data_IF_608376460285
#
_entry.id   IF_608376460285
#
_cell.length_a   1.000
_cell.length_b   1.000
_cell.length_c   1.000
_cell.angle_alpha   90.00
_cell.angle_beta   90.00
_cell.angle_gamma   90.00
#
_symmetry.space_group_name_H-M   'P 1'
#
loop_
_entity.id
_entity.type
_entity.pdbx_description
1 polymer ?
#
# COMPACT_ATOMS: atom_id res chain seq x y z
N UNK A 1 24.92 -20.45 67.85
CA UNK A 1 26.30 -20.79 67.34
C UNK A 1 26.38 -20.82 65.97
N UNK A 2 27.02 -19.72 65.06
CA UNK A 2 27.34 -20.39 63.89
C UNK A 2 28.33 -20.91 63.72
N UNK A 3 28.31 -22.23 62.56
CA UNK A 3 29.72 -22.68 62.23
C UNK A 3 29.40 -22.41 60.54
N UNK A 4 30.71 -22.05 59.57
CA UNK A 4 31.11 -22.22 58.84
C UNK A 4 32.68 -22.65 58.44
N UNK A 5 32.67 -23.22 57.53
CA UNK A 5 33.69 -23.59 56.44
C UNK A 5 34.53 -25.40 56.92
N UNK A 6 34.95 -26.01 55.94
CA UNK A 6 35.02 -25.67 54.58
C UNK A 6 35.24 -27.07 53.60
N UNK A 7 35.31 -27.16 52.43
CA UNK A 7 35.62 -28.18 51.56
C UNK A 7 36.37 -29.85 51.63
N UNK A 8 36.08 -30.76 51.13
CA UNK A 8 37.21 -32.01 50.79
C UNK A 8 36.25 -32.78 49.48
N UNK A 9 37.37 -32.52 48.54
CA UNK A 9 37.11 -33.03 47.26
C UNK A 9 37.34 -34.52 47.09
N UNK A 10 36.36 -35.24 45.91
CA UNK A 10 36.61 -36.30 45.91
C UNK A 10 36.88 -36.23 43.85
N UNK A 11 38.02 -36.47 43.35
CA UNK A 11 37.76 -36.84 42.18
C UNK A 11 36.93 -38.04 41.62
N UNK A 12 36.52 -37.97 40.07
CA UNK A 12 36.12 -39.06 40.15
C UNK A 12 36.54 -38.76 38.27
N UNK A 13 37.47 -39.03 38.17
CA UNK A 13 37.65 -39.74 36.29
C UNK A 13 36.60 -40.69 36.14
N UNK A 14 35.81 -39.78 34.68
CA UNK A 14 34.90 -40.20 33.47
C UNK A 14 35.29 -39.55 32.43
N UNK A 15 35.92 -40.58 31.53
CA UNK A 15 36.42 -40.41 30.33
C UNK A 15 35.02 -40.78 29.57
N UNK A 16 35.38 -40.23 28.00
CA UNK A 16 34.24 -39.27 27.49
C UNK A 16 33.03 -40.24 26.73
N UNK A 17 31.65 -39.28 26.97
CA UNK A 17 30.82 -39.59 26.15
C UNK A 17 29.92 -38.56 25.35
N UNK A 18 30.50 -37.55 24.45
CA UNK A 18 30.08 -36.81 23.84
C UNK A 18 28.70 -36.86 23.54
N UNK A 19 27.69 -36.48 23.87
CA UNK A 19 26.10 -36.59 23.27
C UNK A 19 26.16 -34.46 23.21
N UNK A 20 26.48 -34.16 22.18
CA UNK A 20 26.11 -32.99 21.64
C UNK A 20 24.39 -32.55 21.45
N UNK A 21 23.85 -32.96 22.59
CA UNK A 21 21.99 -32.44 22.84
C UNK A 21 21.70 -31.14 22.49
N UNK A 22 21.79 -30.39 21.87
CA UNK A 22 21.14 -28.60 21.90
C UNK A 22 21.79 -28.39 20.14
N UNK A 23 21.57 -28.72 19.14
CA UNK A 23 21.43 -27.71 18.22
C UNK A 23 20.00 -27.05 18.49
N UNK A 24 20.58 -25.57 19.01
CA UNK A 24 19.27 -24.99 18.42
C UNK A 24 19.61 -24.43 17.54
N UNK A 25 18.98 -24.75 17.08
CA UNK A 25 18.19 -24.37 15.20
C UNK A 25 18.13 -22.24 15.36
N UNK A 26 19.21 -21.50 15.47
CA UNK A 26 18.58 -20.33 15.41
C UNK A 26 19.12 -20.39 14.25
N UNK A 27 18.02 -20.56 13.27
CA UNK A 27 18.57 -19.70 11.68
C UNK A 27 18.24 -18.70 11.92
N UNK A 28 19.41 -18.01 11.75
CA UNK A 28 18.96 -16.60 11.35
C UNK A 28 18.80 -16.69 9.93
N UNK A 29 17.32 -16.96 9.56
CA UNK A 29 16.51 -16.76 8.22
C UNK A 29 15.17 -15.84 8.32
N UNK A 30 15.35 -14.76 9.35
CA UNK A 30 14.59 -13.72 9.23
C UNK A 30 14.16 -13.03 7.03
N UNK A 31 14.65 -13.55 6.78
CA UNK A 31 15.02 -12.94 5.09
C UNK A 31 13.88 -13.66 4.39
N UNK A 32 12.82 -13.95 4.70
CA UNK A 32 11.65 -14.60 4.06
C UNK A 32 10.33 -13.96 4.51
N UNK A 33 10.76 -12.83 5.16
CA UNK A 33 8.79 -12.57 5.68
C UNK A 33 8.23 -11.29 5.16
N UNK A 34 9.40 -10.84 3.78
CA UNK A 34 8.45 -9.47 3.53
C UNK A 34 7.44 -9.44 2.15
N UNK A 35 7.14 -10.86 1.43
CA UNK A 35 6.73 -11.03 0.17
C UNK A 35 5.41 -10.13 0.36
N UNK A 36 4.77 -9.38 1.25
CA UNK A 36 3.48 -8.93 1.34
C UNK A 36 3.31 -7.24 1.86
N UNK A 37 4.64 -7.11 1.94
CA UNK A 37 5.06 -5.55 2.17
C UNK A 37 5.09 -4.44 0.52
N UNK A 38 5.77 -5.25 -0.49
CA UNK A 38 5.84 -4.89 -1.61
C UNK A 38 4.52 -4.12 -2.14
N UNK A 39 3.74 -4.42 -2.41
CA UNK A 39 2.13 -3.96 -2.71
C UNK A 39 1.83 -2.63 -1.66
N UNK A 40 1.71 -2.70 -0.38
CA UNK A 40 1.40 -2.09 0.28
C UNK A 40 2.31 -0.83 0.23
N UNK A 41 3.37 -0.75 0.13
CA UNK A 41 4.50 0.56 -0.36
C UNK A 41 4.27 0.67 -1.58
N UNK A 42 4.00 0.30 -2.62
CA UNK A 42 3.30 0.91 -3.82
C UNK A 42 2.29 1.48 -3.89
N UNK A 43 0.98 0.84 -3.15
CA UNK A 43 0.06 1.92 -3.04
C UNK A 43 0.04 3.12 -1.88
N UNK A 44 1.03 3.00 -0.96
CA UNK A 44 1.18 4.08 -0.29
C UNK A 44 1.75 5.43 -1.37
N UNK A 45 2.87 4.78 -1.74
CA UNK A 45 3.51 5.43 -3.13
C UNK A 45 2.72 6.49 -3.88
N UNK A 46 1.82 5.67 -4.85
CA UNK A 46 0.91 6.37 -5.32
C UNK A 46 -0.16 7.04 -4.76
N UNK A 47 -0.53 7.13 -3.71
CA UNK A 47 -1.18 7.65 -2.67
C UNK A 47 -0.46 8.86 -2.52
N UNK A 48 0.43 9.21 -2.16
CA UNK A 48 1.27 10.19 -2.38
C UNK A 48 1.38 11.38 -3.50
N UNK A 49 1.50 10.52 -4.78
CA UNK A 49 1.80 10.67 -6.19
C UNK A 49 0.54 11.48 -6.08
N UNK A 50 -0.80 10.97 -6.23
CA UNK A 50 -1.93 11.47 -6.15
C UNK A 50 -2.44 12.63 -5.70
N UNK A 51 -1.53 12.68 -4.69
CA UNK A 51 -2.33 13.65 -3.49
C UNK A 51 -1.56 14.99 -4.04
N UNK A 52 -0.29 14.71 -4.97
CA UNK A 52 0.32 15.93 -4.97
C UNK A 52 0.12 16.17 -6.56
N UNK A 53 -0.43 15.41 -7.29
CA UNK A 53 -0.73 15.48 -8.06
C UNK A 53 -2.19 16.19 -8.40
N UNK A 54 -3.20 16.50 -7.52
CA UNK A 54 -4.21 16.74 -6.89
C UNK A 54 -3.92 18.37 -6.90
N UNK A 55 -3.11 18.16 -5.69
CA UNK A 55 -2.91 19.79 -5.45
C UNK A 55 -2.43 20.58 -6.59
N UNK A 56 -1.32 19.63 -7.12
CA UNK A 56 -0.96 20.70 -8.11
C UNK A 56 -1.90 21.32 -9.49
N UNK A 57 -2.81 20.35 -9.67
CA UNK A 57 -3.82 20.71 -10.62
C UNK A 57 -4.92 21.31 -9.95
N UNK A 58 -5.11 21.72 -8.51
CA UNK A 58 -6.26 22.50 -7.66
C UNK A 58 -5.22 23.85 -7.86
N UNK A 59 -3.66 24.31 -8.05
CA UNK A 59 -3.13 25.53 -7.67
C UNK A 59 -2.93 25.84 -8.87
N UNK A 60 -3.03 25.36 -10.13
CA UNK A 60 -2.06 25.53 -11.62
C UNK A 60 -3.06 26.41 -11.64
N UNK A 61 -2.75 27.66 -12.84
CA UNK A 61 -3.59 28.48 -12.87
C UNK A 61 -3.96 28.34 -14.58
N UNK A 62 -3.12 27.65 -15.14
CA UNK A 62 -4.00 26.77 -15.97
C UNK A 62 -3.65 25.23 -16.33
N UNK A 63 -5.10 24.90 -15.85
CA UNK A 63 -5.35 23.64 -15.84
C UNK A 63 -5.04 22.57 -17.36
N UNK A 64 -5.15 23.12 -18.45
CA UNK A 64 -5.12 22.37 -19.54
C UNK A 64 -3.56 22.34 -19.78
N UNK A 65 -2.75 23.25 -19.17
CA UNK A 65 -1.23 23.44 -19.49
C UNK A 65 -0.38 22.37 -18.63
N UNK A 66 -1.03 22.47 -17.26
CA UNK A 66 -0.99 21.79 -16.38
C UNK A 66 -0.99 19.89 -16.30
N UNK A 67 -1.88 19.53 -17.37
CA UNK A 67 -2.28 18.28 -17.61
C UNK A 67 -1.56 18.16 -19.02
N UNK A 68 -1.26 18.94 -20.01
CA UNK A 68 -0.53 18.80 -20.88
C UNK A 68 1.16 18.35 -20.53
N UNK A 69 1.57 18.75 -19.27
CA UNK A 69 3.14 18.97 -18.99
C UNK A 69 3.01 17.76 -18.09
N UNK A 70 2.22 17.62 -17.48
CA UNK A 70 1.73 16.20 -16.63
C UNK A 70 1.62 14.37 -17.33
N UNK A 71 1.70 15.00 -18.79
CA UNK A 71 1.63 14.17 -20.00
C UNK A 71 0.33 12.79 -20.03
N UNK A 72 -0.75 13.68 -19.24
CA UNK A 72 -2.43 13.46 -19.78
C UNK A 72 -2.45 13.49 -21.26
N UNK A 73 -3.18 11.98 -21.71
CA UNK A 73 -3.17 12.00 -22.71
C UNK A 73 -4.73 12.55 -23.44
N UNK A 74 -4.64 13.47 -24.06
CA UNK A 74 -6.05 14.08 -24.54
C UNK A 74 -7.43 13.25 -25.52
N UNK A 75 -6.28 12.53 -25.68
CA UNK A 75 -7.18 11.46 -27.02
C UNK A 75 -6.49 9.89 -26.79
N UNK A 76 -7.13 9.15 -26.52
CA UNK A 76 -6.62 7.84 -26.03
C UNK A 76 -7.81 6.69 -26.87
N UNK A 77 -7.06 5.56 -27.08
CA UNK A 77 -8.44 4.32 -27.91
C UNK A 77 -9.02 3.99 -26.88
N UNK A 78 -10.08 3.88 -27.71
CA UNK A 78 -11.60 3.13 -27.18
C UNK A 78 -11.43 1.53 -26.59
N UNK A 79 -12.25 1.00 -25.69
CA UNK A 79 -12.46 -0.03 -25.45
C UNK A 79 -11.98 -1.45 -26.98
N UNK A 80 -12.41 -1.23 -28.19
CA UNK A 80 -12.53 -1.58 -29.15
C UNK A 80 -10.75 -1.09 -30.16
N UNK A 81 -10.42 -0.02 -30.09
CA UNK A 81 -9.54 0.05 -29.97
C UNK A 81 -9.65 1.11 -31.95
N UNK A 82 -10.61 0.90 -32.30
CA UNK A 82 -10.80 1.61 -33.68
C UNK A 82 -11.11 3.08 -33.39
N UNK A 83 -11.60 3.39 -31.86
CA UNK A 83 -11.85 5.10 -31.82
C UNK A 83 -11.05 6.08 -30.68
N UNK A 84 -11.13 7.34 -31.38
CA UNK A 84 -10.53 8.31 -30.14
C UNK A 84 -11.75 8.34 -29.20
N UNK A 85 -11.13 8.03 -28.25
CA UNK A 85 -11.99 8.84 -26.96
C UNK A 85 -11.35 10.08 -26.61
N UNK A 86 -11.75 11.30 -26.49
CA UNK A 86 -11.42 12.84 -26.18
C UNK A 86 -11.62 12.85 -24.45
N UNK A 87 -10.24 13.41 -24.01
CA UNK A 87 -10.52 13.82 -22.38
C UNK A 87 -12.04 15.07 -22.49
N UNK A 88 -12.48 14.97 -21.76
CA UNK A 88 -13.68 15.86 -21.82
C UNK A 88 -13.77 16.86 -19.95
N UNK A 89 -13.56 16.06 -19.03
CA UNK A 89 -14.22 16.04 -18.04
C UNK A 89 -13.21 16.09 -17.26
N UNK A 90 -12.38 16.87 -15.59
CA UNK A 90 -11.26 16.36 -14.80
C UNK A 90 -12.60 16.30 -13.84
N UNK A 91 -12.94 14.94 -12.64
CA UNK A 91 -13.60 14.77 -11.56
C UNK A 91 -13.10 14.54 -10.56
N UNK A 92 -13.24 15.44 -9.38
CA UNK A 92 -12.71 15.17 -8.11
C UNK A 92 -13.91 15.00 -7.11
N UNK A 93 -13.65 14.10 -6.18
CA UNK A 93 -14.32 13.64 -5.25
C UNK A 93 -13.63 13.81 -3.81
N UNK A 94 -14.54 14.54 -3.13
CA UNK A 94 -14.02 14.34 -1.32
C UNK A 94 -14.71 12.82 -0.79
N UNK A 95 -13.73 12.24 0.27
CA UNK A 95 -14.52 10.95 0.82
C UNK A 95 -14.22 11.08 2.42
N UNK A 96 -14.91 10.55 3.47
CA UNK A 96 -14.36 10.37 4.19
C UNK A 96 -14.35 9.03 5.13
N UNK A 97 -13.90 8.40 5.37
CA UNK A 97 -13.81 7.14 5.92
C UNK A 97 -14.51 7.22 7.28
N UNK A 98 -15.12 6.44 7.90
CA UNK A 98 -15.67 6.90 9.15
C UNK A 98 -15.79 6.07 9.66
N UNK A 99 -15.17 4.41 9.55
CA UNK A 99 -15.26 3.46 10.07
C UNK A 99 -14.85 2.18 9.13
N UNK A 100 -14.64 0.64 9.87
CA UNK A 100 -14.79 -0.42 8.97
C UNK A 100 -15.63 -1.34 9.52
N UNK A 101 -15.75 -2.55 8.64
CA UNK A 101 -16.62 -3.18 8.58
C UNK A 101 -15.94 -4.34 8.14
N UNK A 102 -16.11 -5.58 9.33
CA UNK A 102 -15.88 -7.34 9.01
C UNK A 102 -17.19 -8.32 8.90
N UNK A 103 -16.71 -9.49 8.11
CA UNK A 103 -17.96 -10.20 8.57
C UNK A 103 -17.74 -10.90 9.64
N UNK A 104 -18.81 -11.33 10.36
CA UNK A 104 -19.45 -11.68 11.56
C UNK A 104 -19.17 -13.18 11.15
N UNK A 105 -17.84 -13.77 12.20
CA UNK A 105 -18.12 -15.49 11.90
C UNK A 105 -19.41 -16.12 12.35
N UNK A 106 -19.91 -16.94 11.27
CA UNK A 106 -21.15 -18.12 11.05
C UNK A 106 -22.29 -16.99 11.36
N UNK A 107 -22.21 -15.84 11.09
CA UNK A 107 -23.93 -15.20 10.93
C UNK A 107 -23.43 -14.47 9.79
N UNK A 108 -25.22 -13.60 9.10
CA UNK A 108 -24.67 -12.97 8.10
C UNK A 108 -24.64 -11.19 8.64
N UNK A 109 -24.39 -11.29 9.79
CA UNK A 109 -24.06 -9.86 10.59
C UNK A 109 -22.76 -8.77 9.70
N UNK A 110 -22.39 -7.76 9.80
CA UNK A 110 -21.21 -7.37 10.17
C UNK A 110 -21.28 -6.52 11.49
N UNK A 111 -19.77 -6.98 11.60
CA UNK A 111 -19.24 -6.49 13.13
C UNK A 111 -18.86 -4.86 12.39
N UNK A 112 -19.21 -3.26 12.82
CA UNK A 112 -19.08 -2.17 12.67
C UNK A 112 -17.69 -1.56 14.01
N UNK A 113 -16.86 -1.08 13.14
CA UNK A 113 -16.31 -0.17 14.30
C UNK A 113 -15.65 1.05 13.58
N UNK A 114 -16.36 2.18 14.51
CA UNK A 114 -15.93 3.73 13.86
C UNK A 114 -15.25 4.02 14.32
N UNK A 115 -14.60 5.16 13.60
CA UNK A 115 -13.25 5.58 13.88
C UNK A 115 -13.73 6.57 14.72
N UNK A 116 -12.35 6.68 15.69
CA UNK A 116 -12.57 8.01 16.21
C UNK A 116 -12.21 9.12 15.39
N UNK A 117 -12.94 10.41 15.80
CA UNK A 117 -13.29 11.92 15.29
C UNK A 117 -11.65 11.90 14.67
N UNK A 118 -10.48 12.01 15.33
CA UNK A 118 -9.22 12.49 14.69
C UNK A 118 -8.90 11.80 13.79
N UNK A 119 -9.27 9.94 13.45
CA UNK A 119 -8.85 9.37 12.61
C UNK A 119 -9.70 9.48 11.16
N UNK A 120 -11.04 10.06 11.38
CA UNK A 120 -11.61 10.74 9.80
C UNK A 120 -11.05 11.42 9.37
N UNK A 121 -10.14 10.94 8.20
CA UNK A 121 -9.52 11.53 7.09
C UNK A 121 -10.28 12.22 5.92
N UNK A 122 -9.72 13.01 5.55
CA UNK A 122 -10.52 13.49 3.98
C UNK A 122 -9.40 12.73 3.09
N UNK A 123 -10.23 12.06 1.71
CA UNK A 123 -9.29 11.53 0.98
C UNK A 123 -10.30 12.20 -0.40
N UNK A 124 -9.08 13.14 -0.89
CA UNK A 124 -9.80 13.47 -2.37
C UNK A 124 -9.25 12.82 -3.42
N UNK A 125 -10.34 12.00 -4.12
CA UNK A 125 -10.06 11.28 -5.66
C UNK A 125 -9.91 12.53 -6.82
N UNK A 126 -9.43 11.81 -7.81
CA UNK A 126 -9.29 12.57 -9.44
C UNK A 126 -9.47 11.19 -9.86
N UNK A 127 -10.35 11.37 -11.25
CA UNK A 127 -10.89 10.81 -12.30
C UNK A 127 -11.18 11.49 -13.64
N UNK A 128 -10.23 11.15 -14.83
CA UNK A 128 -10.04 11.57 -15.75
C UNK A 128 -11.32 11.10 -16.97
N UNK A 129 -12.29 11.63 -17.38
CA UNK A 129 -13.77 11.36 -18.03
C UNK A 129 -12.87 11.47 -19.70
N UNK A 130 -13.03 10.71 -20.48
CA UNK A 130 -13.05 10.43 -22.28
C UNK A 130 -14.19 10.17 -22.48
N UNK A 131 -14.74 10.31 -23.55
CA UNK A 131 -15.82 10.30 -24.49
C UNK A 131 -15.49 10.35 -25.83
N UNK A 132 -16.12 9.66 -26.49
CA UNK A 132 -16.58 9.55 -27.72
C UNK A 132 -18.32 9.60 -28.39
N UNK A 133 -19.10 9.50 -29.44
CA UNK A 133 -20.12 9.12 -29.60
C UNK A 133 -20.94 8.15 -28.64
N UNK A 134 -20.14 6.57 -28.85
CA UNK A 134 -20.48 5.95 -28.27
C UNK A 134 -20.20 4.92 -27.24
N UNK A 135 -18.87 5.81 -26.46
CA UNK A 135 -18.42 5.20 -25.26
C UNK A 135 -18.04 6.67 -24.32
N UNK A 136 -18.59 6.12 -22.84
CA UNK A 136 -17.85 7.28 -21.91
C UNK A 136 -16.45 5.91 -21.04
N UNK A 137 -15.08 6.72 -20.88
CA UNK A 137 -14.48 6.12 -19.73
C UNK A 137 -14.25 6.77 -18.86
N UNK A 138 -14.18 6.35 -17.77
CA UNK A 138 -13.37 7.32 -16.81
C UNK A 138 -11.72 6.11 -16.89
N UNK A 139 -11.20 7.00 -16.15
CA UNK A 139 -9.61 6.49 -15.83
C UNK A 139 -9.52 7.36 -14.37
N UNK A 140 -8.98 6.67 -13.46
CA UNK A 140 -8.47 6.77 -12.00
C UNK A 140 -7.13 7.50 -11.93
N UNK A 141 -6.89 8.48 -11.49
CA UNK A 141 -5.35 9.03 -11.33
C UNK A 141 -4.71 8.43 -11.21
N UNK A 142 -5.03 7.44 -9.71
CA UNK A 142 -3.58 6.31 -9.24
C UNK A 142 -3.34 5.61 -10.65
N UNK A 143 -4.31 5.17 -11.35
CA UNK A 143 -4.52 4.44 -12.75
C UNK A 143 -3.67 4.99 -13.55
N UNK A 144 -3.27 5.86 -13.46
CA UNK A 144 -3.11 7.14 -14.59
C UNK A 144 -1.03 7.24 -14.12
N UNK A 145 -1.28 7.13 -13.01
CA UNK A 145 0.37 7.34 -12.60
C UNK A 145 0.68 6.21 -12.32
N UNK A 146 0.59 5.04 -12.06
CA UNK A 146 0.79 3.81 -11.92
C UNK A 146 1.74 3.61 -13.69
N UNK A 147 0.89 3.63 -14.46
CA UNK A 147 1.61 3.72 -15.94
C UNK A 147 1.98 4.81 -16.06
N UNK A 148 2.43 5.79 -15.32
CA UNK A 148 3.25 6.61 -16.01
C UNK A 148 4.57 6.57 -15.39
N UNK A 149 4.61 5.98 -13.91
CA UNK A 149 5.45 5.44 -13.04
C UNK A 149 6.27 4.61 -13.85
N UNK A 150 5.82 3.42 -14.61
CA UNK A 150 6.38 2.54 -15.19
C UNK A 150 7.08 3.08 -16.18
N UNK A 151 6.54 4.19 -16.78
CA UNK A 151 6.99 4.61 -18.19
C UNK A 151 8.40 5.63 -17.94
N UNK A 152 8.54 5.66 -16.71
CA UNK A 152 9.31 6.43 -16.40
C UNK A 152 10.87 5.92 -16.07
N UNK A 153 10.07 5.12 -15.41
CA UNK A 153 11.14 4.00 -14.17
C UNK A 153 11.91 3.03 -15.21
N UNK A 154 11.20 3.11 -16.61
CA UNK A 154 11.84 1.93 -17.67
C UNK A 154 12.60 2.17 -18.57
#
# INVERSE_FOLDING_TARGET
MPHDHPHHHHHHDHDHSHAPHGHGHNHAHGDHLHSHMHHADEAADLQVLATQFIEGFLQAADKTSYLKLAGVPFERPSKDGAKALKLIDVELTTDWQVGTASPSFGSRELSYLPFPGEMVQERTNMSLIYVSMDEKSTLDIRDFLYQRKQEIEA
#
